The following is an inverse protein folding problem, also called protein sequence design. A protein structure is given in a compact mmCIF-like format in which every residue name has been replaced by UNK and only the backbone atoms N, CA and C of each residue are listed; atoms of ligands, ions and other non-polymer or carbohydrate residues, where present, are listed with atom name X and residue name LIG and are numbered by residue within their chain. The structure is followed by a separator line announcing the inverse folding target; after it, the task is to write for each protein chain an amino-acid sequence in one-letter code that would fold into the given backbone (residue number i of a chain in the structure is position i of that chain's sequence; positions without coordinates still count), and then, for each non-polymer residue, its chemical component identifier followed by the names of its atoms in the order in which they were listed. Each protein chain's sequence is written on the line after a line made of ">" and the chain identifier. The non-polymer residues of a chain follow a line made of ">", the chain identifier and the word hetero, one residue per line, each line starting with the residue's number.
data_IF_713368757475
#
_entry.id   IF_713368757475
#
_cell.length_a   1.000
_cell.length_b   1.000
_cell.length_c   1.000
_cell.angle_alpha   90.00
_cell.angle_beta   90.00
_cell.angle_gamma   90.00
#
_symmetry.space_group_name_H-M   'P 1'
#
loop_
_entity.id
_entity.type
_entity.pdbx_description
1 polymer ?
#
# COMPACT_ATOMS: atom_id res chain seq x y z
N UNK A 1 15.04 7.96 9.71
CA UNK A 1 16.34 7.60 8.49
C UNK A 1 16.84 9.29 8.47
N UNK A 2 18.17 9.18 7.67
CA UNK A 2 19.30 10.33 7.38
C UNK A 2 18.71 11.42 6.77
N UNK A 3 17.39 11.61 7.02
CA UNK A 3 16.87 13.10 6.02
C UNK A 3 17.12 12.63 4.51
N UNK A 4 16.88 11.59 4.13
CA UNK A 4 17.35 11.59 2.33
C UNK A 4 16.11 12.26 1.52
N UNK A 5 15.20 12.76 2.22
CA UNK A 5 13.64 13.07 1.64
C UNK A 5 13.22 14.96 2.56
N UNK A 6 12.58 15.36 2.51
CA UNK A 6 12.20 16.66 3.32
C UNK A 6 11.39 16.56 4.18
N UNK A 7 11.38 16.61 5.50
CA UNK A 7 10.77 16.03 6.84
C UNK A 7 9.83 16.15 6.50
N UNK A 8 8.45 16.60 5.65
CA UNK A 8 7.50 16.29 5.67
C UNK A 8 7.17 15.62 4.74
N UNK A 9 8.00 15.13 3.63
CA UNK A 9 8.01 14.36 2.26
C UNK A 9 6.74 12.85 2.60
N UNK A 10 6.86 12.63 3.50
CA UNK A 10 6.24 11.08 3.37
C UNK A 10 4.65 11.98 4.22
N UNK A 11 3.66 12.72 4.83
CA UNK A 11 3.02 12.93 4.69
C UNK A 11 2.32 13.69 3.62
N UNK A 12 3.43 14.68 2.76
CA UNK A 12 2.85 15.14 1.59
C UNK A 12 2.67 13.92 0.15
N UNK A 13 3.43 12.91 0.28
CA UNK A 13 3.38 11.66 -0.82
C UNK A 13 2.59 11.04 -0.98
N UNK A 14 2.09 10.67 0.32
CA UNK A 14 1.32 9.30 0.98
C UNK A 14 -0.39 9.74 1.24
N UNK A 15 -0.63 11.45 0.81
CA UNK A 15 -1.93 11.88 1.02
C UNK A 15 -2.72 11.26 -0.66
N UNK A 16 -4.04 11.13 -0.49
CA UNK A 16 -4.17 11.26 -2.00
C UNK A 16 -4.66 12.71 -2.07
N UNK A 17 -3.93 12.56 -3.99
CA UNK A 17 -4.20 13.50 -4.52
C UNK A 17 -5.48 13.26 -6.02
N UNK A 18 -5.35 12.25 -5.92
CA UNK A 18 -6.31 11.79 -6.61
C UNK A 18 -6.85 10.55 -6.31
N UNK A 19 -8.51 10.77 -6.93
CA UNK A 19 -9.38 9.09 -6.37
C UNK A 19 -9.09 8.46 -7.19
N UNK A 20 -9.03 7.29 -6.52
CA UNK A 20 -8.75 6.07 -8.30
C UNK A 20 -9.75 4.98 -6.96
N UNK A 21 -10.50 4.15 -7.58
CA UNK A 21 -11.91 3.78 -7.20
C UNK A 21 -13.12 4.29 -7.11
N UNK A 22 -14.57 3.74 -6.34
CA UNK A 22 -15.66 4.03 -6.61
C UNK A 22 -15.51 5.80 -5.24
N UNK A 23 -16.35 5.90 -5.95
CA UNK A 23 -16.23 7.51 -4.93
C UNK A 23 -16.20 7.12 -3.82
N UNK A 24 -15.86 7.21 -2.21
CA UNK A 24 -16.34 7.39 -0.95
C UNK A 24 -15.41 6.11 -0.67
N UNK A 25 -14.64 5.65 -1.36
CA UNK A 25 -14.49 4.07 -1.17
C UNK A 25 -13.00 4.12 -0.36
N UNK A 26 -12.43 5.50 -0.25
CA UNK A 26 -11.09 5.85 0.41
C UNK A 26 -10.11 5.15 -0.45
N UNK A 27 -9.98 4.91 -1.65
CA UNK A 27 -8.69 4.16 -2.14
C UNK A 27 -8.59 5.95 -3.39
N UNK A 28 -7.36 5.90 -3.34
CA UNK A 28 -6.69 7.30 -3.46
C UNK A 28 -4.85 7.00 -4.14
N UNK A 29 -4.13 7.84 -4.79
CA UNK A 29 -2.99 7.90 -5.30
C UNK A 29 -2.39 8.96 -5.30
N UNK A 30 -1.09 9.29 -4.52
CA UNK A 30 -0.34 10.31 -3.92
C UNK A 30 1.20 10.52 -4.57
N UNK A 31 1.58 11.27 -5.53
CA UNK A 31 2.86 11.26 -6.44
C UNK A 31 3.07 9.81 -6.92
N UNK A 32 3.81 8.78 -6.05
CA UNK A 32 4.44 7.35 -6.46
C UNK A 32 3.81 6.36 -5.61
N UNK A 33 2.74 6.90 -4.95
CA UNK A 33 2.36 5.84 -3.52
C UNK A 33 0.81 5.15 -3.96
N UNK A 34 0.11 4.24 -3.59
CA UNK A 34 -1.57 3.54 -3.37
C UNK A 34 -1.66 4.37 -2.16
N UNK A 35 -2.76 5.26 -2.12
CA UNK A 35 -3.15 5.09 -0.67
C UNK A 35 -4.38 4.07 -0.93
N UNK A 36 -4.71 3.62 0.47
CA UNK A 36 -5.90 2.75 1.12
C UNK A 36 -6.71 3.06 2.04
N UNK A 37 -7.59 2.47 2.07
CA UNK A 37 -8.76 3.10 3.64
C UNK A 37 -7.88 3.00 5.37
N UNK A 38 -8.12 3.73 6.35
CA UNK A 38 -7.64 3.42 7.21
C UNK A 38 -6.23 4.40 7.54
N UNK A 39 -5.56 5.03 6.50
CA UNK A 39 -4.35 6.14 6.83
C UNK A 39 -3.88 4.91 5.90
N UNK A 40 -3.37 3.87 5.01
CA UNK A 40 -2.51 3.07 4.95
C UNK A 40 -2.02 3.42 3.70
N UNK A 41 -0.67 2.96 3.03
CA UNK A 41 -0.02 3.43 1.70
C UNK A 41 0.99 2.45 1.27
N UNK A 42 1.05 2.37 0.15
CA UNK A 42 2.11 1.01 -0.72
C UNK A 42 2.21 1.24 -1.93
N UNK A 43 3.60 0.52 -2.44
CA UNK A 43 3.30 0.60 -3.80
C UNK A 43 3.39 -0.77 -4.33
N UNK A 44 2.96 -0.68 -5.66
CA UNK A 44 2.37 -2.03 -6.11
C UNK A 44 3.58 -2.24 -7.53
N UNK A 45 3.49 -2.93 -7.53
CA UNK A 45 4.44 -3.78 -8.95
C UNK A 45 3.71 -4.84 -9.75
N UNK A 46 3.48 -5.09 -11.33
CA UNK A 46 2.99 -6.29 -11.87
C UNK A 46 4.15 -7.55 -11.41
N UNK A 47 3.37 -8.59 -11.38
CA UNK A 47 3.56 -10.09 -11.07
C UNK A 47 3.29 -10.15 -9.66
N UNK A 48 3.12 -9.04 -8.83
CA UNK A 48 2.86 -9.45 -7.23
C UNK A 48 3.52 -8.45 -6.21
N UNK A 49 4.41 -7.98 -6.66
CA UNK A 49 5.36 -6.59 -5.94
C UNK A 49 4.34 -6.02 -4.63
N UNK A 50 4.69 -5.85 -3.88
CA UNK A 50 4.13 -5.00 -2.94
C UNK A 50 4.84 -4.78 -1.57
N UNK A 51 4.77 -3.40 -1.42
CA UNK A 51 4.70 -2.44 -0.28
C UNK A 51 3.59 -2.47 0.63
N UNK A 52 3.08 -2.65 1.88
CA UNK A 52 2.47 -2.25 2.12
C UNK A 52 3.30 -1.78 3.55
N UNK A 53 2.11 -0.19 3.92
CA UNK A 53 2.81 0.00 5.22
C UNK A 53 0.61 0.87 5.79
N UNK A 54 1.10 0.39 7.44
CA UNK A 54 0.45 0.85 8.05
C UNK A 54 1.14 1.50 9.03
N UNK A 55 0.80 3.05 9.51
CA UNK A 55 1.44 3.70 10.09
C UNK A 55 1.16 3.79 11.64
N UNK A 56 -0.12 3.61 11.85
CA UNK A 56 -0.56 3.50 13.16
C UNK A 56 -0.31 1.84 13.99
N UNK A 57 -0.11 1.03 13.48
CA UNK A 57 0.40 -0.39 13.69
C UNK A 57 1.91 -0.04 13.84
N UNK A 58 2.78 0.74 13.24
CA UNK A 58 3.89 0.47 12.80
C UNK A 58 4.76 -0.71 11.72
N UNK A 59 3.66 -1.33 11.07
CA UNK A 59 3.97 -2.50 10.10
C UNK A 59 4.70 -1.93 8.91
N UNK A 60 5.28 -2.76 8.48
CA UNK A 60 5.71 -2.63 6.48
C UNK A 60 5.66 -3.94 6.55
N UNK A 61 4.87 -4.80 5.78
CA UNK A 61 5.05 -5.86 5.12
C UNK A 61 5.65 -5.38 3.49
N UNK A 62 6.70 -6.12 2.66
CA UNK A 62 6.97 -6.26 1.94
C UNK A 62 7.45 -7.44 0.99
N UNK A 63 6.53 -7.68 0.06
CA UNK A 63 6.66 -9.46 -1.01
C UNK A 63 7.06 -9.07 -1.99
N UNK A 64 7.98 -9.56 -2.31
CA UNK A 64 9.15 -9.82 -3.98
C UNK A 64 7.95 -11.37 -4.34
N UNK A 65 7.65 -11.33 -5.73
CA UNK A 65 6.82 -12.47 -5.97
C UNK A 65 7.34 -12.26 -7.84
N UNK A 66 6.90 -13.65 -8.16
CA UNK A 66 6.81 -14.19 -9.83
C UNK A 66 5.53 -14.66 -10.25
N UNK A 67 4.65 -13.95 -10.18
CA UNK A 67 3.33 -14.49 -10.31
C UNK A 67 3.29 -14.92 -11.66
N UNK A 68 2.59 -15.81 -12.54
CA UNK A 68 2.41 -16.49 -13.96
C UNK A 68 1.85 -15.08 -14.76
N UNK A 69 1.28 -14.12 -14.40
CA UNK A 69 1.03 -12.88 -14.70
C UNK A 69 1.22 -11.98 -14.53
N UNK A 70 1.30 -10.56 -15.11
CA UNK A 70 1.48 -9.00 -14.92
C UNK A 70 0.74 -8.88 -14.00
N UNK A 71 -0.39 -8.43 -14.71
CA UNK A 71 -1.59 -8.47 -13.40
C UNK A 71 -2.72 -9.42 -13.66
N UNK A 72 -3.47 -9.90 -12.60
CA UNK A 72 -4.54 -10.81 -12.57
C UNK A 72 -5.43 -10.16 -11.12
N UNK A 73 -6.58 -10.23 -11.17
CA UNK A 73 -7.59 -9.62 -10.36
C UNK A 73 -7.75 -10.80 -9.30
N UNK A 74 -8.06 -11.57 -9.72
CA UNK A 74 -8.01 -12.77 -8.34
C UNK A 74 -6.81 -13.04 -7.33
N UNK A 75 -5.59 -13.14 -8.44
CA UNK A 75 -4.24 -12.95 -7.67
C UNK A 75 -3.86 -11.50 -6.67
N UNK A 76 -4.65 -10.18 -7.37
CA UNK A 76 -4.56 -9.30 -6.03
C UNK A 76 -5.78 -9.14 -5.18
N UNK A 77 -6.93 -9.98 -5.40
CA UNK A 77 -7.84 -9.79 -4.48
C UNK A 77 -7.13 -10.77 -3.07
N UNK A 78 -6.58 -12.45 -3.69
CA UNK A 78 -6.20 -12.60 -2.66
C UNK A 78 -5.36 -12.26 -1.59
N UNK A 79 -4.07 -11.53 -2.41
CA UNK A 79 -2.84 -10.76 -1.82
C UNK A 79 -3.52 -9.74 -1.16
N UNK A 80 -4.37 -9.21 -1.28
CA UNK A 80 -5.06 -8.17 -0.58
C UNK A 80 -5.46 -8.65 0.88
N UNK A 81 -6.41 -9.72 0.80
CA UNK A 81 -6.88 -10.46 1.70
C UNK A 81 -5.65 -10.99 2.72
N UNK A 82 -4.54 -11.60 2.07
CA UNK A 82 -3.59 -12.15 2.87
C UNK A 82 -2.84 -10.99 3.82
N UNK A 83 -2.64 -9.78 3.17
CA UNK A 83 -2.47 -8.56 3.63
C UNK A 83 -2.69 -8.07 4.79
N UNK A 84 -4.23 -7.99 4.89
CA UNK A 84 -5.23 -7.76 5.75
C UNK A 84 -4.79 -9.09 7.58
N UNK A 85 -4.80 -9.99 6.86
CA UNK A 85 -4.43 -11.14 7.66
C UNK A 85 -2.95 -10.97 8.16
N UNK A 86 -1.86 -10.17 7.78
CA UNK A 86 -0.66 -9.98 8.43
C UNK A 86 -0.84 -8.66 9.45
N UNK A 87 -1.08 -7.78 8.94
CA UNK A 87 -1.62 -6.61 9.75
C UNK A 87 -1.68 -6.94 11.19
N UNK A 88 -3.34 -7.63 10.96
CA UNK A 88 -4.23 -7.98 11.80
C UNK A 88 -2.96 -9.18 13.14
N UNK A 89 -2.70 -9.95 12.42
CA UNK A 89 -1.70 -10.73 13.18
C UNK A 89 0.14 -9.55 13.69
N UNK A 90 0.46 -8.86 13.02
CA UNK A 90 1.36 -7.97 13.63
C UNK A 90 0.54 -6.84 14.28
N UNK A 91 -0.36 -6.39 14.36
CA UNK A 91 -0.99 -5.33 15.59
C UNK A 91 -0.54 -5.72 16.98
N UNK A 92 -0.19 -5.41 17.77
CA UNK A 92 0.53 -6.06 18.83
C UNK A 92 -0.90 -4.86 19.91
#
# INVERSE_FOLDING_TARGET
>A
GKGVVPANWFAESTRSHADVGPAGSGYGYGYQWWTYPQGRFGAQGIFGQTIRIDPKSRVVIAISAAAPKATDQAYGKARTAFLEKLFAAAAK
#
